data_IF_362966703879
#
_entry.id   IF_362966703879
#
_cell.length_a   1.000
_cell.length_b   1.000
_cell.length_c   1.000
_cell.angle_alpha   90.00
_cell.angle_beta   90.00
_cell.angle_gamma   90.00
#
_symmetry.space_group_name_H-M   'P 1'
#
loop_
_entity.id
_entity.type
_entity.pdbx_description
1 polymer ?
#
# COMPACT_ATOMS: atom_id res chain seq x y z
N UNK A 1 7.69 -57.08 10.46
CA UNK A 1 6.84 -55.98 9.64
C UNK A 1 6.47 -55.00 10.51
N UNK A 2 7.01 -53.75 10.83
CA UNK A 2 6.74 -52.82 11.30
C UNK A 2 6.09 -52.15 10.84
N UNK A 3 4.41 -52.08 11.79
CA UNK A 3 3.49 -51.42 11.89
C UNK A 3 3.81 -49.71 11.48
N UNK A 4 3.23 -49.28 9.68
CA UNK A 4 3.44 -47.60 9.69
C UNK A 4 2.16 -46.98 10.83
N UNK A 5 2.78 -46.41 11.74
CA UNK A 5 1.92 -45.90 12.97
C UNK A 5 0.89 -44.25 11.65
N UNK A 6 0.03 -44.77 11.77
CA UNK A 6 -1.02 -43.77 10.82
C UNK A 6 -1.01 -42.51 11.73
N UNK A 7 -0.65 -41.55 10.68
CA UNK A 7 -0.63 -40.32 11.18
C UNK A 7 -1.88 -39.75 11.51
N UNK A 8 -2.19 -38.81 13.27
CA UNK A 8 -3.12 -38.68 13.54
C UNK A 8 -4.30 -37.62 12.10
N UNK A 9 -3.56 -37.47 11.74
CA UNK A 9 -3.95 -35.88 10.53
C UNK A 9 -4.79 -36.88 9.34
N UNK A 10 -4.00 -38.23 9.26
CA UNK A 10 -4.68 -39.02 8.63
C UNK A 10 -6.32 -39.62 8.79
N UNK A 11 -6.37 -39.84 10.10
CA UNK A 11 -7.40 -40.17 10.91
C UNK A 11 -8.94 -39.14 10.50
N UNK A 12 -9.58 -39.08 9.21
CA UNK A 12 -10.65 -38.87 9.34
C UNK A 12 -11.61 -38.30 10.19
N UNK A 13 -12.15 -38.99 11.17
CA UNK A 13 -12.94 -39.05 12.36
C UNK A 13 -12.45 -37.82 13.27
N UNK A 14 -10.80 -37.97 13.29
CA UNK A 14 -10.84 -37.14 14.20
C UNK A 14 -9.96 -35.95 13.64
N UNK A 15 -10.14 -36.16 12.47
CA UNK A 15 -9.79 -34.10 12.14
C UNK A 15 -11.04 -33.94 11.83
N UNK A 16 -12.19 -34.53 11.84
CA UNK A 16 -13.71 -33.74 11.70
C UNK A 16 -14.30 -33.44 13.30
N UNK A 17 -13.64 -34.00 14.23
CA UNK A 17 -14.02 -33.54 15.61
C UNK A 17 -13.11 -32.65 15.98
N UNK A 18 -11.87 -32.35 15.51
CA UNK A 18 -10.59 -31.54 15.85
C UNK A 18 -11.19 -29.96 15.06
N UNK A 19 -11.74 -29.83 14.01
CA UNK A 19 -12.50 -29.00 13.18
C UNK A 19 -13.64 -28.63 13.93
N UNK A 20 -13.98 -28.97 14.74
CA UNK A 20 -15.44 -28.64 15.69
C UNK A 20 -15.00 -28.11 17.08
N UNK A 21 -13.82 -28.48 17.26
CA UNK A 21 -14.43 -28.46 18.95
C UNK A 21 -12.77 -27.84 19.27
N UNK A 22 -11.72 -27.90 18.38
CA UNK A 22 -10.52 -27.13 18.36
C UNK A 22 -10.31 -26.57 16.32
N UNK A 23 -10.40 -25.28 16.52
CA UNK A 23 -10.82 -25.00 15.20
C UNK A 23 -9.33 -25.01 14.09
N UNK A 24 -8.21 -24.44 15.19
CA UNK A 24 -6.89 -24.08 14.47
C UNK A 24 -6.11 -25.02 14.26
N UNK A 25 -6.16 -26.81 14.89
CA UNK A 25 -5.68 -27.57 15.10
C UNK A 25 -6.50 -28.56 14.25
N UNK A 26 -7.68 -28.23 14.06
CA UNK A 26 -8.75 -29.54 13.07
C UNK A 26 -8.43 -28.81 11.61
N UNK A 27 -8.11 -27.37 10.98
CA UNK A 27 -8.03 -26.62 10.07
C UNK A 27 -6.26 -26.97 9.49
N UNK A 28 -5.91 -27.12 10.22
CA UNK A 28 -4.06 -28.03 9.91
C UNK A 28 -4.48 -29.43 9.56
N UNK A 29 -5.11 -29.85 10.59
CA UNK A 29 -5.09 -31.47 10.23
C UNK A 29 -5.54 -31.57 8.90
N UNK A 30 -6.87 -30.93 8.62
CA UNK A 30 -7.57 -31.06 7.14
C UNK A 30 -6.75 -30.80 6.08
N UNK A 31 -6.01 -29.69 6.12
CA UNK A 31 -4.90 -29.34 4.77
C UNK A 31 -4.12 -30.17 5.06
N UNK A 32 -3.57 -30.88 6.25
CA UNK A 32 -1.92 -31.70 6.07
C UNK A 32 -2.32 -33.17 5.64
N UNK A 33 -3.94 -33.44 5.80
CA UNK A 33 -4.35 -34.80 5.58
C UNK A 33 -3.75 -34.81 3.75
N UNK A 34 -3.49 -36.39 3.82
CA UNK A 34 -3.48 -37.12 2.01
C UNK A 34 -5.05 -37.56 1.88
N UNK A 35 -5.61 -37.65 2.62
CA UNK A 35 -6.96 -38.30 2.96
C UNK A 35 -8.22 -37.71 2.11
N UNK A 36 -8.20 -35.97 2.22
CA UNK A 36 -9.26 -35.22 2.01
C UNK A 36 -9.33 -34.80 0.52
N UNK A 37 -10.09 -34.68 -0.86
CA UNK A 37 -9.68 -34.41 -1.84
C UNK A 37 -9.62 -33.00 -1.69
N UNK A 38 -8.99 -32.43 -2.44
CA UNK A 38 -8.69 -30.89 -2.98
C UNK A 38 -10.23 -30.09 -2.85
N UNK A 39 -11.09 -30.53 -3.63
CA UNK A 39 -12.47 -29.94 -3.58
C UNK A 39 -13.40 -30.12 -2.13
N UNK A 40 -13.05 -30.67 -1.54
CA UNK A 40 -13.44 -31.24 -0.16
C UNK A 40 -12.79 -30.10 1.24
N UNK A 41 -11.38 -30.10 0.88
CA UNK A 41 -10.88 -29.32 1.54
C UNK A 41 -11.13 -27.77 1.83
N UNK A 42 -11.36 -27.13 0.46
CA UNK A 42 -11.96 -26.03 0.03
C UNK A 42 -13.33 -26.09 0.66
N UNK A 43 -14.19 -26.97 0.04
CA UNK A 43 -15.93 -26.96 0.29
C UNK A 43 -15.77 -26.80 1.95
N UNK A 44 -15.63 -27.44 2.48
CA UNK A 44 -15.47 -27.93 4.32
C UNK A 44 -15.27 -26.64 4.89
N UNK A 45 -14.02 -25.93 4.13
CA UNK A 45 -13.53 -24.35 4.97
C UNK A 45 -14.45 -23.49 4.79
N UNK A 46 -15.13 -23.53 3.45
CA UNK A 46 -15.97 -22.66 3.01
C UNK A 46 -17.15 -22.72 3.67
N UNK A 47 -17.50 -24.04 3.83
CA UNK A 47 -18.84 -24.41 4.99
C UNK A 47 -19.71 -23.98 5.87
N UNK A 48 -17.76 -24.21 6.91
CA UNK A 48 -17.88 -24.13 8.27
C UNK A 48 -17.73 -22.45 8.25
N UNK A 49 -17.12 -21.49 7.25
CA UNK A 49 -16.94 -20.42 7.69
C UNK A 49 -18.05 -19.58 7.42
N UNK A 50 -19.12 -19.88 6.59
CA UNK A 50 -20.73 -19.19 6.06
C UNK A 50 -21.27 -19.81 7.46
N UNK A 51 -21.10 -21.21 7.81
CA UNK A 51 -21.46 -21.69 9.24
C UNK A 51 -21.05 -20.58 10.70
N UNK A 52 -20.01 -20.26 10.68
CA UNK A 52 -19.35 -19.19 11.47
C UNK A 52 -20.09 -17.48 11.35
N UNK A 53 -19.77 -17.30 10.23
CA UNK A 53 -20.73 -16.03 10.00
C UNK A 53 -22.08 -16.21 10.63
N UNK A 54 -22.74 -17.19 9.59
CA UNK A 54 -24.37 -17.04 10.54
C UNK A 54 -24.92 -17.25 11.72
N UNK A 55 -23.76 -17.80 12.57
CA UNK A 55 -23.96 -17.89 13.92
C UNK A 55 -23.48 -16.39 14.69
N UNK A 56 -22.36 -15.84 14.08
CA UNK A 56 -22.08 -14.59 14.50
C UNK A 56 -23.17 -13.49 14.07
N UNK A 57 -23.60 -13.65 12.97
CA UNK A 57 -25.00 -13.03 12.93
C UNK A 57 -26.08 -13.09 13.24
N UNK A 58 -26.23 -14.58 14.07
CA UNK A 58 -28.11 -14.41 14.14
C UNK A 58 -28.00 -14.06 16.03
N UNK A 59 -26.30 -13.89 16.47
CA UNK A 59 -26.07 -13.69 17.84
C UNK A 59 -26.04 -12.02 17.60
N UNK A 60 -26.25 -11.17 16.93
CA UNK A 60 -26.29 -10.17 16.44
C UNK A 60 -27.72 -9.36 16.17
N UNK A 61 -28.87 -9.88 15.83
CA UNK A 61 -29.99 -9.61 15.80
C UNK A 61 -31.37 -9.67 16.79
N UNK A 62 -31.83 -8.44 17.32
CA UNK A 62 -33.00 -8.70 17.37
C UNK A 62 -33.97 -8.00 16.23
N UNK A 63 -35.03 -8.94 16.76
CA UNK A 63 -35.90 -8.88 15.52
C UNK A 63 -36.57 -7.93 14.75
N UNK A 64 -36.94 -7.81 13.61
CA UNK A 64 -37.36 -6.56 12.27
C UNK A 64 -37.24 -6.98 10.92
N UNK A 65 -37.83 -7.35 10.20
CA UNK A 65 -38.41 -7.67 8.75
C UNK A 65 -37.38 -7.94 7.57
N UNK A 66 -38.92 -8.91 6.86
CA UNK A 66 -38.00 -9.66 5.25
C UNK A 66 -38.12 -8.63 4.03
N UNK A 67 -37.25 -9.23 3.56
CA UNK A 67 -36.61 -8.44 2.69
C UNK A 67 -37.74 -8.45 1.39
N UNK A 68 -38.43 -7.06 1.36
CA UNK A 68 -39.84 -6.61 -0.06
C UNK A 68 -38.71 -5.94 -1.09
N UNK A 69 -38.69 -6.43 -2.12
CA UNK A 69 -38.06 -5.87 -3.28
C UNK A 69 -39.54 -4.63 -3.56
N UNK A 70 -38.38 -3.66 -3.57
CA UNK A 70 -38.56 -2.54 -4.55
C UNK A 70 -37.90 -1.15 -4.90
N UNK A 71 -37.45 -1.10 -6.27
CA UNK A 71 -36.62 0.02 -6.65
C UNK A 71 -37.23 1.35 -6.89
N UNK A 72 -36.08 2.09 -5.91
CA UNK A 72 -36.24 4.32 -6.79
C UNK A 72 -36.32 4.92 -5.55
N UNK A 73 -35.48 5.64 -5.39
CA UNK A 73 -35.68 7.21 -4.80
C UNK A 73 -36.03 7.62 -3.85
N UNK A 74 -35.16 8.58 -3.33
CA UNK A 74 -35.26 9.90 -2.78
C UNK A 74 -35.38 9.96 -1.09
N UNK A 75 -34.56 10.63 -0.30
CA UNK A 75 -34.04 11.26 1.07
C UNK A 75 -34.14 10.52 2.06
N UNK A 76 -32.84 10.36 2.98
CA UNK A 76 -32.58 10.19 4.27
C UNK A 76 -30.87 10.81 4.27
N UNK A 77 -30.56 11.59 5.63
CA UNK A 77 -29.65 12.65 5.70
C UNK A 77 -28.22 12.45 5.30
N UNK A 78 -28.05 13.91 4.97
CA UNK A 78 -26.10 13.62 4.53
C UNK A 78 -25.45 13.20 6.66
N UNK A 79 -24.68 12.38 6.37
CA UNK A 79 -24.12 12.16 7.28
C UNK A 79 -22.45 11.49 6.71
N UNK A 80 -22.35 12.20 5.45
CA UNK A 80 -21.13 12.24 4.79
C UNK A 80 -19.99 13.71 5.33
N UNK A 81 -19.33 13.44 6.04
CA UNK A 81 -18.15 14.37 6.27
C UNK A 81 -17.75 14.98 4.97
N UNK A 82 -18.09 15.65 4.17
CA UNK A 82 -17.69 15.90 3.02
C UNK A 82 -16.46 17.08 3.62
N UNK A 83 -15.17 17.16 4.08
CA UNK A 83 -14.55 17.89 4.80
C UNK A 83 -13.69 17.30 4.25
N UNK A 84 -12.63 17.98 3.18
CA UNK A 84 -11.51 18.21 2.85
C UNK A 84 -11.70 19.45 1.90
N UNK A 85 -11.96 20.20 1.38
CA UNK A 85 -11.76 21.64 0.78
C UNK A 85 -11.62 23.05 1.97
N UNK A 86 -12.11 23.10 3.23
CA UNK A 86 -11.08 24.16 3.54
C UNK A 86 -9.90 24.02 3.85
N UNK A 87 -9.20 25.02 2.70
CA UNK A 87 -7.81 25.02 3.26
C UNK A 87 -7.08 24.95 4.46
N UNK A 88 -5.75 24.59 4.62
CA UNK A 88 -5.32 24.92 5.65
C UNK A 88 -4.74 25.89 6.59
N UNK A 89 -4.97 25.85 7.81
CA UNK A 89 -5.10 27.23 8.88
C UNK A 89 -3.83 27.30 9.13
N UNK A 90 -2.89 28.24 8.41
CA UNK A 90 -1.60 28.96 8.03
C UNK A 90 -1.05 30.36 9.35
N UNK A 91 -0.59 30.75 9.88
CA UNK A 91 0.17 31.75 10.08
C UNK A 91 1.55 32.27 9.14
N UNK A 92 1.29 33.29 8.85
CA UNK A 92 2.62 33.67 7.36
C UNK A 92 3.31 34.16 8.60
N UNK A 93 3.65 34.25 9.45
CA UNK A 93 5.11 34.71 10.10
C UNK A 93 6.15 33.32 10.66
N UNK A 94 4.98 32.09 10.46
CA UNK A 94 5.68 30.47 10.68
C UNK A 94 6.58 29.92 9.86
N UNK A 95 7.16 28.91 10.08
CA UNK A 95 8.32 28.11 9.90
C UNK A 95 7.20 27.59 8.15
N UNK A 96 7.68 27.50 7.21
CA UNK A 96 7.40 26.54 6.07
C UNK A 96 6.77 25.28 5.99
N UNK A 97 5.82 24.99 5.41
CA UNK A 97 5.49 23.57 5.93
C UNK A 97 4.61 23.27 4.72
N UNK A 98 5.07 22.43 4.37
CA UNK A 98 4.19 21.39 3.75
C UNK A 98 2.91 21.09 3.94
N UNK A 99 1.92 21.24 2.81
CA UNK A 99 0.60 20.15 2.81
C UNK A 99 1.06 19.01 2.81
N UNK A 100 0.12 17.77 3.63
CA UNK A 100 0.11 16.73 3.43
C UNK A 100 -0.55 16.29 1.63
N UNK A 101 -1.63 17.27 1.04
CA UNK A 101 -1.98 16.90 -0.01
C UNK A 101 -0.81 17.28 -1.35
N UNK A 102 0.29 18.64 -1.02
CA UNK A 102 0.81 18.45 -1.70
C UNK A 102 1.81 17.95 -1.93
N UNK A 103 2.55 17.17 -0.73
CA UNK A 103 3.15 15.41 -0.98
C UNK A 103 2.85 14.49 -1.66
N UNK A 104 1.32 14.51 -1.61
CA UNK A 104 1.14 13.20 -2.60
C UNK A 104 0.83 13.58 -3.67
N UNK A 105 0.21 14.88 -4.16
CA UNK A 105 -0.33 15.00 -5.28
C UNK A 105 0.66 16.02 -6.21
N UNK A 106 1.74 16.42 -6.12
CA UNK A 106 2.75 16.77 -6.78
C UNK A 106 3.55 15.51 -7.34
N UNK A 107 4.21 15.96 -7.86
CA UNK A 107 5.07 14.85 -8.83
C UNK A 107 6.84 14.63 -8.00
N UNK A 108 6.58 15.25 -7.03
CA UNK A 108 7.79 15.31 -6.40
C UNK A 108 8.18 14.22 -4.97
N UNK A 109 9.46 13.51 -5.30
CA UNK A 109 9.65 12.56 -4.21
C UNK A 109 10.10 13.51 -2.75
N UNK A 110 9.18 13.53 -1.79
CA UNK A 110 9.25 14.72 -0.67
C UNK A 110 10.32 13.79 0.73
N UNK A 111 10.13 12.26 0.37
CA UNK A 111 11.10 11.79 1.50
C UNK A 111 12.90 12.60 2.12
N UNK A 112 12.74 12.43 3.15
CA UNK A 112 13.65 13.17 3.87
C UNK A 112 13.57 13.61 5.13
N UNK A 113 14.34 14.74 5.76
CA UNK A 113 13.61 15.66 6.82
C UNK A 113 12.72 16.46 6.08
N UNK A 114 11.19 16.76 6.87
CA UNK A 114 10.02 17.85 6.31
C UNK A 114 9.46 18.09 7.42
N UNK A 115 9.14 19.37 7.68
CA UNK A 115 7.86 20.12 7.99
C UNK A 115 6.80 19.65 7.35
N UNK A 116 5.75 19.41 7.79
CA UNK A 116 4.61 18.92 7.14
C UNK A 116 3.35 19.35 8.18
N UNK A 117 2.27 19.55 7.49
CA UNK A 117 0.47 19.91 8.02
C UNK A 117 -0.32 19.00 7.00
N UNK A 118 -0.82 18.11 8.19
CA UNK A 118 -2.44 17.29 7.57
C UNK A 118 -3.15 16.90 8.98
N UNK A 119 -3.96 16.35 8.48
CA UNK A 119 -5.18 16.29 9.86
C UNK A 119 -5.11 15.08 10.49
N UNK A 120 -5.38 14.96 11.81
CA UNK A 120 -5.10 13.24 12.56
C UNK A 120 -6.13 12.41 12.07
N UNK A 121 -5.97 11.06 11.56
CA UNK A 121 -6.60 10.35 11.08
C UNK A 121 -6.53 8.67 11.72
N UNK A 122 -5.86 9.19 12.77
CA UNK A 122 -5.22 7.47 13.83
C UNK A 122 -4.18 7.98 14.45
N UNK A 123 -4.14 7.25 15.66
CA UNK A 123 -3.41 6.73 16.86
C UNK A 123 -3.22 6.10 17.29
N UNK A 124 -1.67 5.28 17.35
CA UNK A 124 -1.43 4.08 18.12
C UNK A 124 -0.88 3.99 19.61
N UNK A 125 -1.74 3.59 20.09
CA UNK A 125 -1.55 3.33 21.85
C UNK A 125 -1.23 2.02 22.17
N UNK A 126 -0.24 1.74 22.23
CA UNK A 126 0.31 0.15 22.73
C UNK A 126 -0.02 0.08 23.86
N UNK A 127 -0.41 -1.61 23.78
CA UNK A 127 -0.76 -1.82 25.52
C UNK A 127 0.22 -2.41 25.88
N UNK A 128 0.83 -2.59 27.01
CA UNK A 128 1.40 -3.47 27.91
C UNK A 128 0.79 -5.36 28.00
N UNK A 129 1.58 -5.93 28.35
CA UNK A 129 0.77 -6.99 28.78
C UNK A 129 -0.12 -6.84 29.73
N UNK A 130 -0.44 -6.19 30.32
CA UNK A 130 -1.37 -5.97 31.41
C UNK A 130 -3.07 -5.10 31.20
N UNK A 131 -2.58 -4.70 29.49
CA UNK A 131 -3.83 -3.96 28.31
C UNK A 131 -3.74 -2.68 29.16
N UNK A 132 -2.68 -1.96 29.64
CA UNK A 132 -2.24 -0.36 30.05
C UNK A 132 -1.35 0.17 29.03
N UNK A 133 -2.03 1.41 28.87
CA UNK A 133 -1.04 2.06 28.30
C UNK A 133 -2.16 3.63 27.33
N UNK A 134 -2.06 4.77 27.61
CA UNK A 134 -1.90 6.18 27.54
C UNK A 134 -1.48 7.10 26.79
N UNK A 135 0.20 7.00 26.29
CA UNK A 135 0.76 7.49 25.08
C UNK A 135 0.53 6.85 24.28
N UNK A 136 0.61 7.89 22.75
CA UNK A 136 0.54 7.31 21.75
C UNK A 136 1.86 7.49 21.11
N UNK A 137 2.16 6.39 20.64
CA UNK A 137 3.61 6.38 19.74
C UNK A 137 3.44 6.22 18.49
N UNK A 138 2.12 6.24 17.80
CA UNK A 138 2.35 6.68 16.26
C UNK A 138 0.98 7.29 16.02
N UNK A 139 1.03 8.34 15.04
CA UNK A 139 0.51 9.40 15.00
C UNK A 139 0.04 9.23 13.55
N UNK A 140 -0.81 9.13 13.14
CA UNK A 140 -1.51 9.23 11.19
C UNK A 140 -1.81 10.44 11.10
N UNK A 141 -1.32 11.09 9.86
CA UNK A 141 -1.90 12.22 9.53
C UNK A 141 -2.36 12.04 7.86
N UNK A 142 -3.51 13.02 6.93
CA UNK A 142 -3.48 12.72 5.79
C UNK A 142 -5.05 13.45 5.52
N UNK A 143 -5.36 12.15 4.67
CA UNK A 143 -6.94 12.69 3.95
C UNK A 143 -6.94 11.44 3.00
N UNK A 144 -8.74 11.39 2.62
CA UNK A 144 -8.94 10.54 1.97
C UNK A 144 -8.16 8.86 2.01
N UNK A 145 -7.71 8.50 1.23
CA UNK A 145 -7.01 7.15 1.12
C UNK A 145 -5.39 7.54 1.47
N UNK A 146 -5.05 8.81 1.62
CA UNK A 146 -3.39 9.28 2.37
C UNK A 146 -3.12 9.47 3.15
N UNK A 147 -1.96 8.64 3.46
CA UNK A 147 -1.87 8.47 4.90
C UNK A 147 0.11 9.01 4.60
N UNK A 148 0.38 9.28 6.07
CA UNK A 148 1.84 9.44 6.59
C UNK A 148 1.58 8.85 8.10
N UNK A 149 2.23 7.48 8.28
CA UNK A 149 2.31 6.74 9.39
C UNK A 149 3.68 7.55 10.27
N UNK A 150 3.96 8.04 11.39
CA UNK A 150 4.76 8.80 11.71
C UNK A 150 5.53 7.75 13.22
N UNK A 151 6.39 7.72 13.42
CA UNK A 151 6.50 7.04 14.60
C UNK A 151 7.42 8.42 15.87
N UNK A 152 6.70 8.27 16.93
CA UNK A 152 7.22 9.46 17.83
C UNK A 152 7.96 9.07 18.01
N UNK A 153 9.02 10.14 18.14
CA UNK A 153 10.18 10.18 19.24
C UNK A 153 10.04 10.74 20.90
N UNK A 154 8.97 10.95 20.76
CA UNK A 154 8.32 11.53 22.40
C UNK A 154 6.91 11.24 22.33
N UNK A 155 6.67 10.05 22.61
CA UNK A 155 5.13 10.05 22.51
C UNK A 155 4.83 10.82 23.50
N UNK A 156 3.11 11.02 23.49
CA UNK A 156 2.43 11.87 23.58
C UNK A 156 0.81 11.05 24.37
N UNK A 157 0.78 12.19 25.34
CA UNK A 157 -0.34 11.83 25.85
C UNK A 157 -1.49 11.91 24.80
N UNK A 158 -2.66 10.88 25.32
CA UNK A 158 -3.88 10.13 23.66
C UNK A 158 -5.21 10.98 24.08
N UNK A 159 -4.65 12.14 25.07
CA UNK A 159 -5.63 13.19 24.90
C UNK A 159 -4.92 14.46 24.20
N UNK A 160 -4.01 14.66 23.69
CA UNK A 160 -3.04 15.92 23.96
C UNK A 160 -3.82 16.13 22.19
N UNK A 161 -4.44 15.38 21.12
CA UNK A 161 -5.22 15.88 20.13
C UNK A 161 -6.25 15.22 19.54
N UNK A 162 -7.03 14.98 18.90
CA UNK A 162 -8.30 14.54 18.79
C UNK A 162 -8.42 14.22 17.22
N UNK A 163 -9.03 13.19 16.61
CA UNK A 163 -9.33 12.83 15.02
C UNK A 163 -9.80 14.40 14.21
N UNK A 164 -9.00 14.86 12.89
CA UNK A 164 -9.47 15.53 12.51
C UNK A 164 -8.22 16.45 12.84
N UNK A 165 -7.74 17.17 14.10
CA UNK A 165 -6.87 17.77 14.24
C UNK A 165 -5.89 18.33 13.16
N UNK A 166 -6.05 19.48 12.54
CA UNK A 166 -4.28 20.05 12.05
C UNK A 166 -3.59 20.17 12.98
N UNK A 167 -2.41 19.42 12.29
CA UNK A 167 -1.74 19.33 13.05
C UNK A 167 0.02 19.25 12.42
N UNK A 168 0.86 19.79 12.74
CA UNK A 168 2.14 19.71 11.75
C UNK A 168 2.81 18.93 12.80
N UNK A 169 4.20 18.47 11.53
CA UNK A 169 4.99 17.47 11.98
C UNK A 169 6.13 17.50 11.57
N UNK A 170 7.49 18.13 12.21
CA UNK A 170 8.93 17.61 11.96
C UNK A 170 8.87 15.88 12.07
N UNK A 171 9.49 15.70 10.56
CA UNK A 171 9.47 14.03 10.42
C UNK A 171 10.85 13.82 9.15
N UNK A 172 11.52 12.73 9.85
CA UNK A 172 12.12 12.15 8.44
C UNK A 172 11.27 11.68 8.18
N UNK A 173 10.90 11.24 6.77
CA UNK A 173 9.72 10.83 6.44
C UNK A 173 9.91 9.75 4.67
N UNK A 174 10.08 8.57 4.16
CA UNK A 174 10.03 7.53 3.34
C UNK A 174 8.92 7.47 2.54
N UNK A 175 8.48 7.89 1.62
CA UNK A 175 7.09 7.71 0.37
C UNK A 175 7.28 6.34 0.07
N UNK A 176 6.00 5.92 0.24
CA UNK A 176 6.17 4.62 -0.56
C UNK A 176 4.90 4.70 -1.43
N UNK A 177 4.65 4.30 -2.36
CA UNK A 177 4.01 4.75 -3.31
C UNK A 177 3.15 6.06 -3.02
N UNK A 178 2.18 6.22 -4.39
CA UNK A 178 1.35 7.93 -4.20
C UNK A 178 0.51 7.91 -3.08
N UNK A 179 -0.13 6.98 -2.05
CA UNK A 179 -0.69 7.31 -1.14
C UNK A 179 -0.51 7.04 0.65
N UNK A 180 0.83 6.40 0.38
CA UNK A 180 1.33 6.59 1.72
C UNK A 180 3.30 6.44 2.01
N UNK A 181 3.02 6.84 2.97
CA UNK A 181 4.64 7.63 3.74
C UNK A 181 4.46 6.57 5.11
N UNK A 182 5.88 6.37 5.52
CA UNK A 182 6.20 6.00 6.57
C UNK A 182 7.13 7.28 7.37
N UNK A 183 7.86 7.52 8.29
CA UNK A 183 8.52 8.40 9.09
C UNK A 183 8.85 8.48 10.28
N UNK A 184 9.53 8.91 10.84
CA UNK A 184 9.97 9.05 12.49
C UNK A 184 10.60 10.51 12.51
N UNK A 185 9.53 11.18 13.41
CA UNK A 185 9.49 12.76 13.79
C UNK A 185 8.79 13.00 15.15
N UNK A 186 8.49 14.00 15.59
CA UNK A 186 7.88 14.83 16.63
C UNK A 186 6.47 15.91 15.92
N UNK A 187 5.72 15.99 16.65
CA UNK A 187 4.64 17.05 16.65
C UNK A 187 5.29 18.18 16.58
N UNK A 188 5.74 18.85 15.79
CA UNK A 188 5.87 20.89 15.60
C UNK A 188 4.62 21.57 16.16
N UNK A 189 5.02 22.34 17.55
CA UNK A 189 3.96 23.04 17.95
C UNK A 189 4.52 24.77 18.05
N UNK A 190 5.31 24.89 16.70
CA UNK A 190 5.63 26.14 16.61
C UNK A 190 4.58 26.70 15.70
N UNK A 191 4.45 28.02 14.74
CA UNK A 191 3.72 28.94 14.36
C UNK A 191 4.22 28.09 13.14
N UNK A 192 2.92 27.98 11.86
CA UNK A 192 3.27 27.45 10.45
C UNK A 192 2.95 28.19 9.74
N UNK A 193 3.81 27.95 8.30
CA UNK A 193 3.31 28.96 6.86
C UNK A 193 3.13 27.48 6.46
N UNK A 194 2.15 26.98 6.35
CA UNK A 194 1.50 25.85 5.32
C UNK A 194 1.30 26.39 4.23
N UNK A 195 2.06 26.42 3.22
CA UNK A 195 1.93 26.48 1.54
C UNK A 195 0.94 25.48 1.04
N UNK A 196 0.30 27.36 0.31
CA UNK A 196 -0.90 27.13 -0.74
C UNK A 196 -0.93 25.69 -1.65
N UNK A 197 -1.84 24.65 -1.80
CA UNK A 197 -2.09 23.59 -2.21
C UNK A 197 -3.15 23.79 -3.49
N UNK A 198 -2.84 24.08 -4.31
CA UNK A 198 -4.82 23.58 -5.57
C UNK A 198 -4.15 22.38 -6.34
N UNK A 199 -5.16 21.66 -6.29
CA UNK A 199 -4.48 20.33 -7.55
C UNK A 199 -4.66 21.50 -8.92
N UNK A 200 -5.12 22.17 -9.25
CA UNK A 200 -4.81 22.78 -10.45
C UNK A 200 -3.91 23.31 -10.78
N UNK A 201 -2.50 23.55 -9.83
CA UNK A 201 -1.34 23.46 -9.88
C UNK A 201 -0.57 22.21 -9.87
N UNK A 202 -1.37 21.09 -10.22
CA UNK A 202 -0.53 19.95 -9.93
C UNK A 202 0.48 19.49 -11.60
N UNK A 203 1.21 19.18 -11.65
CA UNK A 203 2.13 19.47 -12.31
C UNK A 203 1.63 17.91 -13.51
N UNK A 204 1.76 18.29 -14.65
CA UNK A 204 1.38 16.80 -15.47
C UNK A 204 2.36 15.75 -15.62
N UNK A 205 1.98 14.98 -15.35
CA UNK A 205 3.22 13.65 -15.82
C UNK A 205 3.62 13.49 -17.34
N UNK A 206 5.10 13.84 -17.12
CA UNK A 206 5.22 13.86 -18.76
C UNK A 206 5.18 12.02 -19.40
N UNK A 207 4.93 12.68 -20.50
CA UNK A 207 4.48 11.25 -21.73
C UNK A 207 5.95 10.20 -21.67
N UNK A 208 6.96 10.94 -21.54
CA UNK A 208 8.24 10.14 -21.59
C UNK A 208 9.37 10.69 -20.48
N UNK A 209 10.07 9.96 -20.09
CA UNK A 209 10.82 10.48 -18.70
C UNK A 209 12.34 9.63 -18.77
N UNK A 210 13.79 10.34 -19.08
CA UNK A 210 14.78 9.04 -18.32
C UNK A 210 14.91 8.35 -16.82
N UNK A 211 15.83 7.82 -16.81
CA UNK A 211 15.93 7.54 -15.23
C UNK A 211 16.95 8.58 -14.50
N UNK A 212 17.73 8.90 -16.10
CA UNK A 212 18.49 10.36 -15.01
C UNK A 212 17.52 11.22 -14.79
N UNK A 213 16.36 12.14 -15.81
CA UNK A 213 15.84 12.74 -15.09
C UNK A 213 14.81 12.27 -13.58
N UNK A 214 14.65 11.33 -13.95
CA UNK A 214 13.54 10.71 -12.63
C UNK A 214 14.37 10.77 -11.94
N UNK A 215 15.46 10.39 -11.36
CA UNK A 215 16.50 10.37 -10.33
C UNK A 215 16.90 12.05 -10.06
N UNK A 216 17.70 12.84 -11.06
CA UNK A 216 17.93 14.04 -10.68
C UNK A 216 16.90 15.04 -10.37
N UNK A 217 15.65 14.59 -10.89
CA UNK A 217 14.88 16.24 -10.62
C UNK A 217 14.00 15.43 -9.34
N UNK A 218 14.87 14.40 -8.91
CA UNK A 218 13.72 13.77 -7.14
C UNK A 218 12.36 13.30 -7.85
N UNK A 219 12.06 13.31 -8.76
CA UNK A 219 10.72 13.14 -9.60
C UNK A 219 9.58 11.81 -8.53
N UNK A 220 8.52 11.80 -8.65
CA UNK A 220 7.52 10.88 -8.29
C UNK A 220 6.47 10.83 -9.30
N UNK A 221 6.46 9.11 -10.37
CA UNK A 221 5.38 9.57 -11.00
C UNK A 221 4.06 8.61 -10.75
N UNK A 222 4.54 8.14 -9.44
CA UNK A 222 2.82 6.84 -9.24
C UNK A 222 2.70 5.96 -10.54
N UNK A 223 1.20 5.65 -10.23
CA UNK A 223 0.83 4.88 -11.27
C UNK A 223 0.41 5.35 -12.79
N UNK A 224 0.92 6.45 -13.44
CA UNK A 224 0.39 7.01 -14.18
C UNK A 224 1.38 6.35 -15.50
N UNK A 225 0.56 5.94 -16.32
CA UNK A 225 1.23 5.73 -17.55
C UNK A 225 2.41 6.65 -18.15
N UNK A 226 3.87 6.22 -18.20
CA UNK A 226 5.15 6.83 -18.99
C UNK A 226 5.35 6.07 -19.76
N UNK A 227 6.15 6.55 -20.61
CA UNK A 227 7.55 5.60 -20.80
C UNK A 227 8.95 6.19 -20.72
N UNK A 228 9.45 4.96 -20.13
CA UNK A 228 10.60 4.90 -19.26
C UNK A 228 11.71 5.10 -20.32
N UNK A 229 12.31 5.65 -20.23
CA UNK A 229 14.60 5.53 -20.91
C UNK A 229 15.43 5.28 -20.33
N UNK A 230 15.57 4.43 -20.34
CA UNK A 230 17.08 4.34 -19.70
C UNK A 230 18.63 2.98 -20.09
N UNK A 231 19.63 3.05 -19.49
CA UNK A 231 20.58 2.54 -19.87
C UNK A 231 20.54 0.82 -18.75
N UNK A 232 20.11 -0.09 -19.18
CA UNK A 232 19.90 -1.29 -19.21
C UNK A 232 21.39 -1.63 -18.03
N UNK A 233 21.64 -1.73 -16.79
CA UNK A 233 21.84 -1.85 -15.54
C UNK A 233 22.40 -3.55 -15.02
N UNK A 234 21.30 -4.09 -15.43
CA UNK A 234 20.92 -5.30 -15.36
C UNK A 234 19.80 -6.30 -15.69
N UNK A 235 20.14 -7.26 -16.17
CA UNK A 235 18.81 -8.27 -16.75
C UNK A 235 18.95 -9.57 -16.42
N UNK A 236 17.88 -10.12 -16.20
CA UNK A 236 17.58 -11.52 -15.63
C UNK A 236 16.43 -12.52 -16.14
N UNK A 237 16.48 -13.35 -15.70
CA UNK A 237 14.82 -14.24 -16.11
C UNK A 237 15.24 -15.38 -14.74
N UNK A 238 14.14 -15.14 -13.79
CA UNK A 238 14.12 -16.03 -12.50
C UNK A 238 12.17 -16.60 -12.50
N UNK A 239 11.95 -17.53 -12.35
CA UNK A 239 10.73 -18.30 -11.88
C UNK A 239 9.63 -17.94 -12.87
N UNK A 240 10.08 -17.65 -14.34
CA UNK A 240 9.07 -17.07 -15.46
C UNK A 240 8.71 -15.87 -15.37
N UNK A 241 9.28 -14.99 -14.50
CA UNK A 241 9.44 -13.81 -14.58
C UNK A 241 10.54 -12.83 -15.34
N UNK A 242 10.48 -11.70 -16.35
CA UNK A 242 11.32 -11.06 -17.23
C UNK A 242 11.60 -9.86 -16.11
N UNK A 243 12.89 -9.58 -15.73
CA UNK A 243 13.83 -8.55 -14.72
C UNK A 243 14.27 -7.87 -15.49
N UNK A 244 13.84 -6.27 -15.94
CA UNK A 244 15.16 -5.58 -16.74
C UNK A 244 15.53 -4.65 -15.86
N UNK A 245 16.70 -4.00 -15.25
CA UNK A 245 16.75 -3.10 -14.39
C UNK A 245 17.34 -1.67 -14.95
N UNK A 246 16.81 -0.86 -14.77
CA UNK A 246 17.69 0.56 -15.52
C UNK A 246 18.31 1.10 -14.96
N UNK A 247 19.63 2.15 -14.81
CA UNK A 247 20.20 2.29 -13.95
C UNK A 247 20.90 3.87 -14.39
N UNK A 248 20.94 4.69 -13.30
CA UNK A 248 21.44 6.19 -13.08
C UNK A 248 22.32 6.35 -12.07
N UNK A 249 23.25 7.26 -11.94
CA UNK A 249 23.93 7.67 -10.85
C UNK A 249 22.86 7.89 -9.69
N UNK A 250 21.90 8.14 -9.64
CA UNK A 250 20.77 8.73 -8.34
C UNK A 250 20.13 7.46 -7.91
N UNK A 251 20.08 5.93 -8.40
CA UNK A 251 19.12 4.89 -8.50
C UNK A 251 18.85 4.00 -9.76
N UNK A 252 18.20 3.06 -9.12
CA UNK A 252 17.60 2.16 -10.29
C UNK A 252 15.86 2.35 -10.66
N UNK A 253 16.01 1.43 -11.61
CA UNK A 253 14.33 1.39 -11.68
C UNK A 253 13.81 -0.34 -11.98
N UNK A 254 13.33 -1.18 -11.19
CA UNK A 254 13.19 -2.37 -11.52
C UNK A 254 12.39 -2.36 -12.53
N UNK A 255 12.35 -2.95 -13.92
CA UNK A 255 11.26 -3.17 -14.35
C UNK A 255 10.95 -4.91 -14.31
N UNK A 256 9.78 -5.70 -14.21
CA UNK A 256 9.39 -6.47 -14.20
C UNK A 256 8.03 -6.31 -15.38
N UNK A 257 7.94 -7.69 -16.46
CA UNK A 257 6.86 -8.03 -17.43
C UNK A 257 6.21 -8.87 -16.26
N UNK A 258 4.65 -9.02 -16.90
CA UNK A 258 3.95 -10.44 -16.37
C UNK A 258 3.88 -11.64 -17.24
N UNK A 259 3.80 -12.99 -16.53
CA UNK A 259 4.12 -14.05 -17.70
C UNK A 259 3.41 -14.02 -18.66
N UNK A 260 2.41 -13.80 -18.60
CA UNK A 260 0.90 -13.70 -19.90
C UNK A 260 1.46 -12.97 -21.05
N UNK A 261 2.33 -11.84 -20.77
CA UNK A 261 3.05 -10.83 -21.38
C UNK A 261 4.23 -11.01 -22.74
N UNK A 262 4.71 -12.13 -22.15
CA UNK A 262 5.83 -12.33 -22.57
C UNK A 262 5.90 -13.11 -23.82
N UNK A 263 5.33 -13.16 -24.87
CA UNK A 263 5.41 -13.60 -26.41
C UNK A 263 6.68 -13.95 -26.83
N UNK A 264 6.81 -14.76 -27.95
CA UNK A 264 8.21 -14.79 -28.84
C UNK A 264 8.66 -13.76 -29.12
N UNK A 265 8.68 -12.56 -29.65
CA UNK A 265 8.29 -11.52 -29.94
C UNK A 265 9.28 -10.55 -28.67
N UNK A 266 8.56 -10.59 -27.53
CA UNK A 266 9.49 -10.07 -26.32
C UNK A 266 10.90 -10.88 -26.10
N UNK A 267 10.48 -12.70 -26.19
CA UNK A 267 11.72 -13.18 -25.82
C UNK A 267 13.23 -12.85 -26.78
N UNK A 268 12.74 -12.73 -27.41
CA UNK A 268 14.09 -12.25 -28.99
C UNK A 268 14.14 -10.47 -28.74
N UNK A 269 13.46 -9.74 -27.91
CA UNK A 269 13.81 -8.46 -27.77
C UNK A 269 14.65 -8.68 -26.77
N UNK A 270 14.42 -9.16 -25.72
CA UNK A 270 15.24 -9.78 -23.84
C UNK A 270 16.66 -10.07 -24.83
N UNK A 271 16.63 -10.76 -25.38
CA UNK A 271 17.91 -11.82 -26.29
C UNK A 271 18.38 -10.84 -26.45
N UNK A 272 18.01 -9.78 -27.44
CA UNK A 272 18.69 -8.66 -28.19
C UNK A 272 19.47 -7.82 -27.00
N UNK A 273 18.67 -7.39 -26.08
CA UNK A 273 19.52 -6.71 -25.31
C UNK A 273 20.83 -7.10 -24.51
N UNK A 274 21.61 -6.09 -24.32
CA UNK A 274 23.24 -5.92 -23.53
C UNK A 274 22.88 -5.04 -22.31
N UNK A 275 23.80 -5.33 -21.41
CA UNK A 275 24.02 -4.68 -20.42
C UNK A 275 24.25 -3.35 -21.11
N UNK A 276 24.52 -1.96 -21.22
CA UNK A 276 24.64 -0.51 -21.37
C UNK A 276 24.03 -0.19 -22.57
N UNK A 277 23.20 -1.07 -22.99
CA UNK A 277 22.08 -0.86 -24.33
C UNK A 277 20.46 0.04 -23.54
N UNK A 278 20.84 1.62 -24.52
CA UNK A 278 19.33 2.36 -23.85
C UNK A 278 17.84 1.42 -25.04
N UNK A 279 17.23 1.84 -23.52
CA UNK A 279 16.11 1.26 -23.80
C UNK A 279 14.72 2.09 -23.67
N UNK A 280 13.44 1.47 -24.34
CA UNK A 280 12.07 2.53 -23.11
C UNK A 280 11.33 1.29 -22.61
N UNK A 281 10.60 1.16 -21.79
CA UNK A 281 9.58 0.84 -21.35
C UNK A 281 8.30 1.92 -21.17
N UNK A 282 7.44 1.35 -21.89
CA UNK A 282 6.29 1.68 -21.52
C UNK A 282 5.45 1.27 -20.62
N UNK A 283 5.04 1.73 -19.30
CA UNK A 283 4.21 1.20 -18.48
C UNK A 283 3.57 2.37 -17.25
N UNK A 284 4.09 2.01 -16.21
CA UNK A 284 3.34 2.53 -15.07
C UNK A 284 4.25 2.11 -13.68
N UNK A 285 4.70 2.87 -12.54
CA UNK A 285 5.29 2.46 -11.51
C UNK A 285 4.57 1.63 -11.11
N UNK A 286 4.28 0.56 -9.87
CA UNK A 286 4.12 0.08 -8.98
C UNK A 286 4.02 0.55 -7.70
N UNK A 287 5.58 1.18 -7.36
CA UNK A 287 6.29 1.26 -6.06
C UNK A 287 7.32 2.18 -6.29
N UNK A 288 7.33 3.30 -5.62
CA UNK A 288 8.92 4.38 -5.57
C UNK A 288 8.97 4.36 -4.15
N UNK A 289 10.29 3.87 -3.33
CA UNK A 289 10.70 3.92 -2.58
C UNK A 289 12.37 3.93 -2.33
N UNK A 290 12.80 5.60 -2.31
CA UNK A 290 14.02 5.56 -2.12
C UNK A 290 14.67 5.51 -3.47
N UNK A 291 16.03 5.27 -3.47
CA UNK A 291 16.71 5.17 -4.92
C UNK A 291 16.23 4.25 -5.76
N UNK A 292 15.27 2.97 -5.28
CA UNK A 292 14.52 2.56 -5.71
C UNK A 292 13.05 2.67 -6.75
N UNK A 293 12.92 2.47 -7.43
CA UNK A 293 11.79 2.34 -8.64
C UNK A 293 11.16 1.14 -9.03
N UNK A 294 10.10 0.32 -8.69
CA UNK A 294 9.51 -0.69 -9.20
C UNK A 294 8.30 -0.76 -10.23
N UNK A 295 8.92 -0.62 -11.14
CA UNK A 295 8.06 -0.56 -12.84
C UNK A 295 6.91 -1.85 -13.45
N UNK A 296 6.05 -1.85 -13.41
CA UNK A 296 5.31 -2.22 -14.07
C UNK A 296 5.43 -2.45 -16.09
N UNK A 297 6.07 -3.26 -16.66
CA UNK A 297 6.54 -2.86 -18.09
C UNK A 297 5.30 -3.89 -18.84
N UNK A 298 5.00 -2.67 -19.84
CA UNK A 298 3.34 -3.18 -20.65
C UNK A 298 4.09 -3.40 -22.38
N UNK A 299 5.22 -2.85 -22.42
CA UNK A 299 5.53 -2.61 -24.02
C UNK A 299 7.19 -1.91 -23.54
N UNK A 300 8.57 -3.26 -24.25
CA UNK A 300 9.50 -2.85 -24.57
C UNK A 300 9.82 -2.36 -25.77
N UNK A 301 10.45 -1.29 -25.91
CA UNK A 301 10.86 -0.75 -26.98
C UNK A 301 12.65 -0.64 -27.39
N UNK A 302 13.10 -1.20 -28.18
CA UNK A 302 14.34 -1.66 -28.80
C UNK A 302 14.91 -0.07 -29.30
N UNK A 303 16.27 0.48 -28.87
CA UNK A 303 16.81 1.75 -29.94
C UNK A 303 15.74 2.78 -29.77
N UNK A 304 14.69 2.91 -28.41
CA UNK A 304 13.90 4.31 -28.54
C UNK A 304 14.56 5.46 -29.34
N UNK A 305 13.62 6.39 -30.18
CA UNK A 305 14.28 7.44 -31.16
C UNK A 305 14.58 8.58 -30.24
N UNK A 306 14.81 8.41 -28.82
CA UNK A 306 14.38 9.88 -27.60
C UNK A 306 15.84 9.55 -26.76
#
# INVERSE_FOLDING_TARGET
MSDQETKWYDKKGLVAVLCVVFWPVGLYGLWKSNVFPKSWKIGGTLLILLAFIMIVNAAGKKSGDSPTLRQESASAPASSASQASSGYQSDPSGQQSLSVQQIFEDTTNWSGNRLFTGYVKKFEIPKDAMGQGDKVTIITVGYDNKSIDIHLNNPIWSDAYKMNDQISIQAEIAMIGKSYATGRGDVFTGPVKVMPWDASMKPKVPSIVTVDDYFGQNMKLGSAPVTLVGQVAQKRVENNQLWIQLGSSGGTVQGEMAKYKITDQVKEQYSALSVGDKVAFKGRFNMEVGGTGYFTIEEIILNPPY
#
